data_IF_149365190148
#
_entry.id   IF_149365190148
#
_cell.length_a   1.000
_cell.length_b   1.000
_cell.length_c   1.000
_cell.angle_alpha   90.00
_cell.angle_beta   90.00
_cell.angle_gamma   90.00
#
_symmetry.space_group_name_H-M   'P 1'
#
loop_
_entity.id
_entity.type
_entity.pdbx_description
1 polymer ?
#
# COMPACT_ATOMS: atom_id res chain seq x y z
N UNK A 1 -29.81 -2.22 -3.98
CA UNK A 1 -28.87 -2.94 -2.62
C UNK A 1 -28.04 -1.71 -2.25
N UNK A 2 -27.87 -1.05 -1.36
CA UNK A 2 -26.68 0.24 -0.98
C UNK A 2 -25.45 -0.33 -1.46
N UNK A 3 -24.80 0.40 -2.36
CA UNK A 3 -23.61 0.54 -2.92
C UNK A 3 -23.57 0.48 -4.00
N UNK A 4 -22.27 0.25 -4.93
CA UNK A 4 -21.46 0.26 -6.09
C UNK A 4 -21.08 -0.94 -6.27
N UNK A 5 -21.04 -1.59 -7.34
CA UNK A 5 -20.85 -2.97 -7.62
C UNK A 5 -19.71 -3.14 -9.18
N UNK A 6 -19.58 -2.01 -9.66
CA UNK A 6 -19.26 -1.65 -11.37
C UNK A 6 -17.66 -2.47 -11.14
N UNK A 7 -17.25 -2.25 -12.26
CA UNK A 7 -16.00 -3.07 -12.30
C UNK A 7 -14.95 -2.40 -12.35
N UNK A 8 -14.94 -0.67 -12.09
CA UNK A 8 -14.49 0.17 -11.68
C UNK A 8 -13.79 0.46 -10.05
N UNK A 9 -14.51 -0.71 -9.50
CA UNK A 9 -14.63 -0.78 -7.65
C UNK A 9 -14.31 -2.10 -7.36
N UNK A 10 -14.72 -2.99 -8.09
CA UNK A 10 -14.73 -4.80 -7.70
C UNK A 10 -13.24 -5.21 -7.48
N UNK A 11 -12.55 -4.03 -8.29
CA UNK A 11 -10.50 -4.38 -8.31
C UNK A 11 -10.09 -4.51 -6.64
N UNK A 12 -11.24 -2.65 -6.50
CA UNK A 12 -10.52 -2.63 -5.03
C UNK A 12 -11.09 -3.48 -3.66
N UNK A 13 -12.23 -4.23 -4.70
CA UNK A 13 -12.82 -5.10 -3.26
C UNK A 13 -11.95 -6.17 -3.38
N UNK A 14 -11.07 -6.69 -4.75
CA UNK A 14 -10.50 -8.24 -4.31
C UNK A 14 -9.38 -8.05 -4.01
N UNK A 15 -8.61 -6.67 -4.11
CA UNK A 15 -7.69 -5.97 -3.65
C UNK A 15 -7.39 -6.26 -2.39
N UNK A 16 -8.98 -5.43 -1.31
CA UNK A 16 -9.32 -5.73 0.03
C UNK A 16 -9.15 -7.40 0.54
N UNK A 17 -9.97 -8.27 -0.16
CA UNK A 17 -10.11 -9.21 0.01
C UNK A 17 -8.93 -10.31 0.08
N UNK A 18 -8.14 -9.83 -0.93
CA UNK A 18 -6.49 -10.43 -0.89
C UNK A 18 -5.61 -10.35 0.59
N UNK A 19 -5.90 -8.73 0.72
CA UNK A 19 -4.82 -8.12 1.88
C UNK A 19 -5.53 -8.93 3.25
N UNK A 20 -6.88 -8.91 3.27
CA UNK A 20 -6.94 -9.65 4.31
C UNK A 20 -6.26 -11.11 4.62
N UNK A 21 -7.03 -11.63 3.44
CA UNK A 21 -6.75 -13.27 3.50
C UNK A 21 -4.78 -13.20 4.04
N UNK A 22 -4.00 -12.04 3.39
CA UNK A 22 -2.88 -12.23 3.67
C UNK A 22 -2.43 -11.76 5.49
N UNK A 23 -3.46 -10.88 5.68
CA UNK A 23 -2.84 -10.79 7.26
C UNK A 23 -3.77 -12.10 7.99
N UNK A 24 -4.51 -12.74 7.63
CA UNK A 24 -5.36 -14.02 8.41
C UNK A 24 -3.72 -14.82 8.50
N UNK A 25 -3.33 -14.92 6.88
CA UNK A 25 -2.03 -16.12 7.05
C UNK A 25 -1.07 -15.43 7.58
N UNK A 26 -0.58 -14.43 8.01
CA UNK A 26 0.43 -13.58 8.55
C UNK A 26 0.03 -14.26 10.62
N UNK A 27 -1.29 -14.03 10.68
CA UNK A 27 -1.26 -13.97 12.20
C UNK A 27 -1.09 -15.46 12.38
N UNK A 28 -1.80 -16.56 11.08
CA UNK A 28 -1.33 -18.24 11.36
C UNK A 28 0.14 -18.87 11.16
N UNK A 29 1.10 -17.71 10.94
CA UNK A 29 2.69 -18.11 11.28
C UNK A 29 3.14 -18.03 9.37
N UNK A 30 2.21 -18.11 8.54
CA UNK A 30 2.61 -18.15 7.30
C UNK A 30 2.80 -16.81 6.58
N UNK A 31 4.15 -15.58 7.16
CA UNK A 31 4.49 -14.21 6.84
C UNK A 31 4.75 -14.63 5.18
N UNK A 32 5.72 -15.63 5.14
CA UNK A 32 6.06 -15.44 3.33
C UNK A 32 4.49 -14.88 2.12
N UNK A 33 3.84 -15.94 2.42
CA UNK A 33 2.09 -16.01 1.86
C UNK A 33 1.49 -14.38 2.52
N UNK A 34 1.65 -13.92 3.64
CA UNK A 34 1.31 -12.79 3.93
C UNK A 34 1.68 -11.61 2.74
N UNK A 35 3.06 -11.65 2.75
CA UNK A 35 3.78 -11.04 1.90
C UNK A 35 3.56 -10.57 0.54
N UNK A 36 3.37 -11.88 -0.05
CA UNK A 36 2.64 -12.21 -1.27
C UNK A 36 1.29 -11.92 -1.64
N UNK A 37 0.58 -11.69 -0.69
CA UNK A 37 -0.79 -11.41 -0.60
C UNK A 37 -0.60 -9.99 -0.65
N UNK A 38 0.24 -9.34 -0.23
CA UNK A 38 0.24 -7.93 -0.10
C UNK A 38 0.58 -6.88 -1.21
N UNK A 39 1.71 -8.13 -1.80
CA UNK A 39 2.04 -7.82 -3.18
C UNK A 39 1.25 -7.72 -4.09
N UNK A 40 0.45 -8.77 -4.08
CA UNK A 40 -0.79 -8.85 -4.95
C UNK A 40 -1.98 -7.69 -4.77
N UNK A 41 -1.77 -7.55 -3.45
CA UNK A 41 -3.19 -6.30 -3.56
C UNK A 41 -2.27 -4.84 -4.13
N UNK A 42 -1.32 -4.77 -3.69
CA UNK A 42 -0.64 -3.17 -4.06
C UNK A 42 -0.53 -3.59 -6.12
N UNK A 43 -0.11 -4.90 -6.60
CA UNK A 43 -1.04 -4.89 -7.94
C UNK A 43 -2.12 -4.45 -8.41
N UNK A 44 -3.04 -4.79 -7.58
CA UNK A 44 -4.41 -4.76 -7.80
C UNK A 44 -4.55 -3.06 -7.86
N UNK A 45 -4.39 -2.80 -6.55
CA UNK A 45 -4.41 -1.33 -6.85
C UNK A 45 -3.60 -0.20 -7.72
N UNK A 46 -2.79 -0.73 -8.56
CA UNK A 46 -1.82 0.10 -9.76
C UNK A 46 -2.57 -0.52 -10.83
N UNK A 47 -4.06 -1.51 -10.76
CA UNK A 47 -4.86 -1.79 -12.19
C UNK A 47 -5.93 -0.91 -11.73
N UNK A 48 -6.50 -1.06 -10.46
CA UNK A 48 -8.03 -0.39 -10.38
C UNK A 48 -8.00 1.19 -10.77
N UNK A 49 -7.04 1.42 -10.94
CA UNK A 49 -6.25 3.43 -10.77
C UNK A 49 -6.76 3.29 -12.69
N UNK A 50 -6.01 2.32 -13.54
CA UNK A 50 -6.22 2.56 -14.70
C UNK A 50 -7.42 2.05 -14.89
N UNK A 51 -7.87 1.23 -15.11
CA UNK A 51 -9.55 0.26 -15.43
C UNK A 51 -10.46 1.42 -14.78
N UNK A 52 -10.77 2.31 -13.96
CA UNK A 52 -11.45 3.26 -12.95
C UNK A 52 -11.16 4.25 -14.54
N UNK A 53 -10.20 4.42 -14.94
CA UNK A 53 -10.25 5.57 -16.40
C UNK A 53 -10.28 4.83 -17.68
N UNK A 54 -11.28 3.87 -17.78
CA UNK A 54 -11.66 3.60 -19.01
C UNK A 54 -12.90 3.51 -19.36
N UNK A 55 -13.51 3.55 -18.20
CA UNK A 55 -15.32 4.27 -17.93
C UNK A 55 -15.56 5.50 -18.37
N UNK A 56 -16.07 5.75 -19.77
CA UNK A 56 -16.21 6.96 -20.56
C UNK A 56 -17.66 7.98 -19.72
N UNK A 57 -18.78 6.83 -19.58
CA UNK A 57 -20.02 7.33 -18.83
C UNK A 57 -20.49 7.14 -17.35
N UNK A 58 -19.30 7.67 -16.24
CA UNK A 58 -18.68 7.16 -15.01
C UNK A 58 -19.88 8.64 -14.39
N UNK A 59 -20.90 8.59 -13.68
CA UNK A 59 -21.35 9.27 -12.56
C UNK A 59 -21.02 9.95 -11.89
N UNK A 60 -20.68 11.53 -11.27
CA UNK A 60 -19.94 11.73 -10.35
C UNK A 60 -20.48 11.56 -8.78
N UNK A 61 -21.68 10.71 -9.02
CA UNK A 61 -21.49 10.15 -8.06
C UNK A 61 -20.84 8.05 -7.70
N UNK A 62 -20.63 7.92 -8.77
CA UNK A 62 -20.08 6.79 -8.78
C UNK A 62 -18.67 7.27 -9.07
N UNK A 63 -18.03 8.16 -9.34
CA UNK A 63 -16.60 8.72 -8.96
C UNK A 63 -16.42 8.92 -7.44
N UNK A 64 -17.20 9.97 -6.88
CA UNK A 64 -16.57 10.32 -5.64
C UNK A 64 -17.02 9.14 -4.87
N UNK A 65 -18.06 8.04 -5.02
CA UNK A 65 -18.11 6.89 -4.02
C UNK A 65 -16.64 5.75 -4.06
N UNK A 66 -16.29 5.83 -5.65
CA UNK A 66 -14.96 5.09 -5.76
C UNK A 66 -13.76 5.95 -5.19
N UNK A 67 -13.41 7.04 -4.83
CA UNK A 67 -12.29 7.69 -4.60
C UNK A 67 -12.79 7.65 -2.92
N UNK A 68 -13.85 7.60 -2.43
CA UNK A 68 -13.91 7.07 -0.54
C UNK A 68 -13.31 5.43 -0.36
N UNK A 69 -14.26 4.79 -1.04
CA UNK A 69 -14.01 3.05 -1.44
C UNK A 69 -12.41 2.79 -1.46
N UNK A 70 -12.03 3.36 -2.16
CA UNK A 70 -10.13 3.27 -3.08
C UNK A 70 -9.82 3.47 -1.57
N UNK A 71 -9.68 4.89 -1.06
CA UNK A 71 -8.99 5.09 0.50
C UNK A 71 -9.60 4.69 1.63
N UNK A 72 -10.76 3.74 1.69
CA UNK A 72 -10.65 3.02 2.84
C UNK A 72 -10.17 2.17 2.73
N UNK A 73 -10.17 0.78 1.33
CA UNK A 73 -9.26 0.01 1.15
C UNK A 73 -7.75 0.15 1.45
N UNK A 74 -7.41 1.30 1.40
CA UNK A 74 -5.54 1.34 1.04
C UNK A 74 -5.43 1.63 2.28
N UNK A 75 -6.30 2.08 3.20
CA UNK A 75 -5.73 2.24 5.11
C UNK A 75 -5.58 0.79 5.44
N UNK A 76 -6.65 0.21 5.09
CA UNK A 76 -7.11 -1.31 5.69
C UNK A 76 -5.49 -2.39 4.73
N UNK A 77 -5.35 -2.02 3.20
CA UNK A 77 -4.62 -3.29 2.76
C UNK A 77 -2.94 -2.31 2.91
N UNK A 78 -2.60 -1.02 2.92
CA UNK A 78 -1.05 -0.45 2.99
C UNK A 78 -0.74 -0.18 4.31
N UNK A 79 -1.91 0.45 4.76
CA UNK A 79 -1.83 0.70 6.60
C UNK A 79 -1.88 -0.68 7.78
N UNK A 80 -3.24 -0.94 7.43
CA UNK A 80 -3.57 -1.90 8.69
C UNK A 80 -2.86 -3.11 8.27
N UNK A 81 -2.59 -4.00 7.15
CA UNK A 81 -1.87 -5.35 6.32
C UNK A 81 -0.28 -5.27 6.73
N UNK A 82 0.39 -3.79 6.57
CA UNK A 82 1.72 -4.56 7.07
C UNK A 82 1.85 -3.87 8.14
N UNK A 83 1.14 -3.49 9.01
CA UNK A 83 1.32 -2.88 10.64
C UNK A 83 1.06 -4.75 11.27
N UNK A 84 0.17 -5.29 11.11
CA UNK A 84 -0.26 -6.64 11.20
C UNK A 84 0.95 -7.57 10.98
N UNK A 85 1.73 -7.79 9.69
CA UNK A 85 2.75 -8.84 8.94
C UNK A 85 3.67 -8.48 9.75
N UNK A 86 4.55 -6.74 9.88
CA UNK A 86 4.97 -6.67 10.47
C UNK A 86 5.61 -7.21 12.25
N UNK A 87 4.41 -6.72 12.99
CA UNK A 87 4.21 -7.20 14.44
C UNK A 87 4.35 -8.72 14.16
N UNK A 88 3.80 -9.54 13.61
CA UNK A 88 4.06 -11.16 13.23
C UNK A 88 5.20 -11.43 13.24
N UNK A 89 6.18 -10.94 12.32
CA UNK A 89 7.57 -11.27 12.04
C UNK A 89 8.24 -10.63 13.38
N UNK A 90 7.88 -9.85 14.03
CA UNK A 90 8.77 -9.87 15.09
C UNK A 90 8.55 -8.06 16.03
N UNK A 91 7.90 -7.52 15.33
CA UNK A 91 7.74 -5.76 16.09
C UNK A 91 6.66 -6.15 17.24
N UNK A 92 6.89 -6.99 18.11
CA UNK A 92 5.86 -6.92 19.34
C UNK A 92 6.21 -6.66 20.95
N UNK A 93 7.67 -6.13 20.77
CA UNK A 93 8.23 -5.19 21.85
C UNK A 93 7.00 -3.71 21.83
N UNK A 94 7.80 -2.94 22.95
CA UNK A 94 6.69 -1.49 23.21
C UNK A 94 6.91 -0.73 22.62
N UNK A 95 8.08 -0.40 21.47
CA UNK A 95 8.96 0.48 20.82
C UNK A 95 8.29 -0.09 18.95
N UNK A 96 7.92 -1.61 18.93
CA UNK A 96 7.54 -2.21 17.65
C UNK A 96 6.07 -1.59 17.61
N UNK A 97 5.46 -1.70 18.96
CA UNK A 97 4.24 -1.31 18.59
C UNK A 97 3.60 0.24 18.49
N UNK A 98 4.83 1.39 19.21
CA UNK A 98 4.76 2.48 18.95
C UNK A 98 5.27 3.03 18.03
N UNK A 99 5.73 1.90 16.89
CA UNK A 99 5.92 2.34 15.37
C UNK A 99 5.36 2.13 14.53
N UNK A 100 4.64 0.88 15.12
CA UNK A 100 3.48 0.07 14.29
C UNK A 100 2.25 1.24 14.38
N UNK A 101 1.74 1.37 15.48
CA UNK A 101 0.29 3.04 15.66
C UNK A 101 0.70 4.17 15.09
N UNK A 102 2.34 4.55 15.05
CA UNK A 102 2.43 5.60 14.30
C UNK A 102 2.57 5.78 13.19
N UNK A 103 3.04 4.52 12.35
CA UNK A 103 2.66 4.07 10.65
C UNK A 103 1.31 4.31 10.82
N UNK A 104 0.23 3.51 11.24
CA UNK A 104 -1.13 3.43 10.60
C UNK A 104 -1.66 4.66 10.95
N UNK A 105 -1.50 5.62 11.77
CA UNK A 105 -1.98 7.26 11.94
C UNK A 105 -1.37 7.98 10.77
N UNK A 106 -0.13 8.13 10.49
CA UNK A 106 0.37 8.83 9.18
C UNK A 106 -0.18 8.15 8.12
N UNK A 107 -0.42 7.03 7.93
CA UNK A 107 -1.08 6.82 6.55
C UNK A 107 -2.25 7.50 6.53
N UNK A 108 -3.32 7.42 7.70
CA UNK A 108 -4.71 8.08 7.68
C UNK A 108 -4.68 9.34 7.67
N UNK A 109 -3.72 9.73 7.94
CA UNK A 109 -3.61 12.13 7.64
C UNK A 109 -2.71 11.83 6.78
N UNK A 110 -1.89 10.73 5.77
CA UNK A 110 -1.78 10.90 4.52
C UNK A 110 -3.15 11.42 3.29
N UNK A 111 -3.57 10.24 3.60
CA UNK A 111 -4.93 9.81 2.80
C UNK A 111 -6.10 10.64 2.74
N UNK A 112 -6.55 10.88 4.11
CA UNK A 112 -7.50 12.40 4.54
C UNK A 112 -6.59 13.38 3.78
N UNK A 113 -5.09 13.97 3.75
CA UNK A 113 -5.05 14.75 3.55
C UNK A 113 -4.88 15.18 1.62
N UNK A 114 -4.55 14.02 1.29
CA UNK A 114 -4.37 13.79 -0.36
C UNK A 114 -6.00 13.94 -0.80
N UNK A 115 -7.20 13.20 -0.41
CA UNK A 115 -8.02 13.37 -0.29
C UNK A 115 -9.14 14.88 -0.71
N UNK A 116 -8.52 15.24 0.53
CA UNK A 116 -9.43 16.88 0.64
C UNK A 116 -8.82 17.55 -0.19
N UNK A 117 -7.44 17.28 -0.34
CA UNK A 117 -6.78 18.16 -1.01
C UNK A 117 -6.97 18.26 -2.70
N UNK A 118 -7.07 16.82 -2.90
CA UNK A 118 -7.43 16.78 -4.53
C UNK A 118 -9.14 17.31 -4.68
N UNK A 119 -10.18 17.04 -3.91
CA UNK A 119 -11.31 17.30 -3.92
C UNK A 119 -11.68 19.27 -4.23
N UNK A 120 -10.50 19.59 -3.11
CA UNK A 120 -10.75 21.23 -3.04
C UNK A 120 -9.54 21.47 -4.73
N UNK A 121 -9.16 20.97 -4.99
CA UNK A 121 -8.08 21.81 -6.11
C UNK A 121 -9.13 21.30 -7.35
N UNK A 122 -9.85 20.49 -7.14
CA UNK A 122 -10.89 20.00 -8.60
C UNK A 122 -12.03 20.50 -8.76
N UNK A 123 -12.08 21.66 -7.83
CA UNK A 123 -13.13 22.73 -7.74
C UNK A 123 -12.48 24.14 -8.05
N UNK A 124 -10.90 24.30 -8.19
CA UNK A 124 -10.24 24.92 -8.53
C UNK A 124 -9.82 25.21 -10.40
N UNK A 125 -9.15 23.97 -10.63
CA UNK A 125 -8.87 23.63 -11.90
C UNK A 125 -9.02 22.41 -12.64
N UNK A 126 -8.96 21.94 -13.63
CA UNK A 126 -9.13 21.09 -14.36
C UNK A 126 -8.07 20.57 -14.93
N UNK A 127 -6.80 21.22 -14.39
CA UNK A 127 -5.58 20.73 -15.37
C UNK A 127 -4.77 19.21 -14.45
N UNK A 128 -4.24 18.75 -14.89
CA UNK A 128 -3.48 17.22 -14.62
C UNK A 128 -2.18 17.48 -14.00
N UNK A 129 -2.19 16.85 -12.62
CA UNK A 129 -1.07 16.83 -11.95
C UNK A 129 -0.03 16.07 -12.58
N UNK A 130 1.51 17.20 -12.37
CA UNK A 130 2.34 16.36 -13.13
C UNK A 130 3.58 16.06 -11.95
N UNK A 131 3.42 16.17 -10.47
CA UNK A 131 3.97 15.56 -9.32
C UNK A 131 3.47 15.02 -8.25
N UNK A 132 3.11 14.15 -8.16
CA UNK A 132 3.03 13.93 -6.41
C UNK A 132 3.12 14.99 -5.45
N UNK A 133 2.37 14.80 -4.15
CA UNK A 133 3.02 15.25 -3.64
C UNK A 133 3.09 14.38 -1.84
N UNK A 134 4.63 14.07 -1.44
CA UNK A 134 4.78 12.95 -0.47
C UNK A 134 4.18 11.39 -1.24
N UNK A 135 5.40 10.11 -0.85
CA UNK A 135 5.29 9.11 -0.86
C UNK A 135 3.60 8.03 -0.88
N UNK A 136 3.33 7.77 -1.69
CA UNK A 136 2.02 6.53 -1.66
C UNK A 136 1.66 5.88 -0.94
N UNK A 137 0.93 5.77 0.03
CA UNK A 137 0.68 4.65 0.90
C UNK A 137 1.32 3.34 0.10
N UNK A 138 0.76 2.84 -0.61
CA UNK A 138 0.77 1.80 -1.73
C UNK A 138 2.10 1.38 -1.86
N UNK A 139 3.43 2.46 -1.28
CA UNK A 139 5.05 2.03 -1.69
C UNK A 139 5.19 0.87 -0.60
N UNK A 140 4.37 0.95 0.43
CA UNK A 140 4.89 -0.37 1.55
C UNK A 140 4.43 -1.32 1.33
N UNK A 141 3.72 -1.86 0.02
CA UNK A 141 3.64 -3.21 -0.84
C UNK A 141 4.93 -3.55 -1.68
N UNK A 142 5.79 -2.17 -1.70
CA UNK A 142 7.21 -2.85 -2.48
C UNK A 142 7.98 -3.06 -1.13
N UNK A 143 8.04 -1.87 -0.39
CA UNK A 143 9.55 -1.81 0.08
C UNK A 143 9.17 -2.89 1.67
N UNK A 144 8.16 -3.37 2.06
CA UNK A 144 7.60 -4.74 2.66
C UNK A 144 8.52 -5.66 2.20
N UNK A 145 8.21 -6.21 1.20
CA UNK A 145 8.76 -7.70 0.61
C UNK A 145 10.33 -7.13 0.63
N UNK A 146 11.13 -6.27 0.23
CA UNK A 146 12.44 -5.93 -0.76
C UNK A 146 13.02 -6.07 0.68
N UNK A 147 12.84 -5.39 2.02
CA UNK A 147 12.98 -5.21 3.57
C UNK A 147 12.97 -7.05 3.83
N UNK A 148 12.05 -7.63 3.56
CA UNK A 148 12.13 -9.41 4.18
C UNK A 148 12.92 -10.22 3.60
N UNK A 149 13.06 -10.06 1.89
CA UNK A 149 14.24 -10.29 1.11
C UNK A 149 16.30 -10.50 1.70
N UNK A 150 15.88 -9.46 2.00
CA UNK A 150 17.65 -8.94 2.59
C UNK A 150 17.64 -9.71 4.21
N UNK A 151 16.88 -10.19 4.76
CA UNK A 151 16.47 -10.96 6.05
C UNK A 151 18.30 -11.64 6.35
N UNK A 152 18.11 -12.25 5.20
CA UNK A 152 19.45 -13.43 5.65
C UNK A 152 20.83 -12.64 5.52
N UNK A 153 20.51 -11.38 4.62
CA UNK A 153 21.76 -10.55 5.13
C UNK A 153 22.00 -9.47 5.75
N UNK A 154 21.18 -9.54 6.55
CA UNK A 154 21.46 -8.26 7.75
C UNK A 154 20.86 -9.12 8.84
N UNK A 155 21.24 -10.62 8.93
CA UNK A 155 21.11 -11.52 10.23
C UNK A 155 20.57 -10.89 11.47
N UNK A 156 21.14 -10.73 12.65
CA UNK A 156 20.83 -9.86 13.79
C UNK A 156 20.45 -8.63 13.91
N UNK A 157 20.61 -7.46 12.71
CA UNK A 157 20.64 -6.24 12.58
C UNK A 157 18.86 -6.24 11.79
N UNK A 158 18.46 -7.62 11.19
CA UNK A 158 17.27 -7.32 10.56
C UNK A 158 16.37 -6.74 11.25
N UNK A 159 15.82 -7.18 12.38
CA UNK A 159 14.94 -6.30 13.47
C UNK A 159 15.16 -4.66 13.65
N UNK A 160 16.63 -4.29 13.86
CA UNK A 160 16.59 -3.02 13.95
C UNK A 160 16.28 -2.47 12.36
N UNK A 161 16.73 -3.11 11.15
CA UNK A 161 16.42 -2.02 9.71
C UNK A 161 15.21 -2.53 10.13
N UNK A 162 14.30 -3.28 10.33
CA UNK A 162 12.63 -3.54 10.09
C UNK A 162 11.98 -1.97 10.62
N UNK A 163 12.54 -1.93 12.19
CA UNK A 163 11.70 -0.91 13.22
C UNK A 163 12.41 0.22 12.38
N UNK A 164 13.51 0.48 11.51
CA UNK A 164 13.96 1.69 10.93
C UNK A 164 13.05 1.65 10.03
N UNK A 165 12.83 0.64 8.96
CA UNK A 165 12.17 0.99 7.73
C UNK A 165 11.04 1.38 8.05
N UNK A 166 10.02 1.03 9.00
CA UNK A 166 8.56 1.39 9.03
C UNK A 166 8.59 2.77 9.58
N UNK A 167 9.24 3.01 10.28
CA UNK A 167 9.10 4.28 10.87
C UNK A 167 9.71 5.13 9.65
N UNK A 168 10.67 5.10 8.89
CA UNK A 168 10.94 5.99 8.20
C UNK A 168 10.31 6.29 6.89
N UNK A 169 9.33 4.93 6.60
CA UNK A 169 8.12 4.86 5.80
C UNK A 169 6.93 6.08 6.38
N UNK A 170 6.92 5.78 7.57
CA UNK A 170 5.75 6.61 8.44
C UNK A 170 6.18 8.03 8.37
N UNK A 171 7.29 8.55 8.58
CA UNK A 171 7.56 9.80 8.45
C UNK A 171 7.50 10.67 7.22
N UNK A 172 8.03 9.11 6.05
CA UNK A 172 7.92 10.14 4.86
C UNK A 172 6.78 10.04 4.12
N UNK A 173 5.57 9.58 5.09
CA UNK A 173 3.83 9.61 4.72
C UNK A 173 3.59 11.14 5.11
N UNK A 174 3.97 12.01 6.07
CA UNK A 174 3.79 13.19 6.41
C UNK A 174 4.37 14.35 6.14
N UNK A 175 5.43 13.66 5.58
CA UNK A 175 6.57 14.68 5.55
C UNK A 175 6.24 15.53 3.77
N UNK A 176 6.56 16.71 3.56
CA UNK A 176 5.98 17.65 2.50
C UNK A 176 7.16 17.10 1.32
N UNK A 177 7.40 16.37 0.65
CA UNK A 177 8.17 15.71 -0.51
C UNK A 177 7.72 16.10 -1.93
N UNK A 178 8.08 16.85 -2.84
CA UNK A 178 7.45 16.32 -3.86
C UNK A 178 7.64 15.42 -4.87
N UNK A 179 7.09 14.23 -5.16
CA UNK A 179 7.35 13.20 -5.95
C UNK A 179 7.36 13.10 -7.29
N UNK A 180 8.22 12.96 -7.98
CA UNK A 180 7.45 13.01 -9.62
C UNK A 180 7.08 11.79 -9.97
N UNK A 181 6.12 11.66 -10.65
CA UNK A 181 4.92 10.61 -11.57
C UNK A 181 5.93 9.77 -12.23
N UNK A 182 6.22 8.53 -11.68
CA UNK A 182 7.30 7.65 -12.07
C UNK A 182 6.49 7.47 -13.38
N UNK A 183 7.39 7.01 -14.24
CA UNK A 183 6.94 6.73 -15.85
C UNK A 183 6.47 5.05 -15.73
N UNK A 184 5.59 4.60 -16.92
CA UNK A 184 5.39 3.57 -17.24
C UNK A 184 6.83 2.64 -17.04
N UNK A 185 7.54 2.58 -17.52
CA UNK A 185 8.82 2.08 -17.41
C UNK A 185 9.02 1.91 -16.59
N UNK A 186 9.47 2.59 -15.44
CA UNK A 186 9.55 2.71 -13.96
C UNK A 186 8.63 1.81 -12.93
N UNK A 187 7.38 1.87 -13.33
CA UNK A 187 6.33 0.80 -13.12
C UNK A 187 6.52 -0.32 -13.34
N UNK A 188 7.12 -0.74 -14.37
CA UNK A 188 7.07 -2.02 -14.69
C UNK A 188 8.91 -2.82 -14.09
N UNK A 189 9.70 -1.67 -13.90
CA UNK A 189 10.63 -2.21 -13.53
C UNK A 189 10.09 -2.55 -11.96
N UNK A 190 9.43 -1.58 -11.29
CA UNK A 190 9.19 -1.79 -9.76
C UNK A 190 8.42 -3.04 -9.81
N UNK A 191 7.56 -3.56 -10.22
CA UNK A 191 6.73 -4.46 -10.21
C UNK A 191 7.73 -6.14 -10.39
N UNK A 192 8.62 -5.71 -11.44
CA UNK A 192 9.49 -6.93 -11.12
C UNK A 192 10.49 -7.15 -10.30
N UNK A 193 11.03 -6.22 -9.73
CA UNK A 193 12.14 -6.07 -8.74
C UNK A 193 11.22 -6.60 -7.98
N UNK A 194 9.93 -6.74 -7.50
CA UNK A 194 8.78 -6.99 -6.24
C UNK A 194 8.67 -8.52 -6.23
N UNK A 195 8.29 -9.24 -7.49
CA UNK A 195 8.18 -10.43 -8.24
C UNK A 195 9.28 -11.06 -8.13
N UNK A 196 10.18 -10.64 -8.04
CA UNK A 196 11.80 -11.03 -7.95
C UNK A 196 12.05 -11.29 -6.51
N UNK A 197 11.65 -10.55 -5.64
CA UNK A 197 11.46 -10.69 -4.39
C UNK A 197 11.00 -11.76 -3.65
N UNK A 198 9.74 -11.48 -3.99
CA UNK A 198 8.32 -12.95 -3.41
C UNK A 198 8.86 -14.33 -4.20
N UNK A 199 9.41 -13.99 -5.54
CA UNK A 199 9.58 -15.57 -5.90
C UNK A 199 10.58 -16.17 -4.69
N UNK A 200 11.86 -14.88 -4.87
CA UNK A 200 12.82 -15.45 -3.87
C UNK A 200 12.39 -15.63 -2.32
N UNK A 201 11.42 -15.17 -1.62
CA UNK A 201 10.78 -15.44 -0.48
C UNK A 201 10.41 -16.87 -0.21
N UNK A 202 9.58 -17.03 -1.72
CA UNK A 202 9.07 -18.27 -1.71
C UNK A 202 9.83 -19.75 -1.88
N UNK A 203 10.73 -19.47 -2.70
CA UNK A 203 12.21 -20.45 -3.15
C UNK A 203 13.20 -20.49 -2.03
N UNK A 204 13.38 -19.71 -0.81
CA UNK A 204 14.45 -19.82 -0.07
C UNK A 204 13.72 -20.58 1.04
N UNK A 205 12.59 -20.87 1.40
CA UNK A 205 12.37 -21.55 2.28
C UNK A 205 11.32 -23.03 1.94
N UNK A 206 12.00 -23.57 0.83
CA UNK A 206 11.71 -25.10 0.72
C UNK A 206 13.25 -25.75 1.15
#
# INVERSE_FOLDING_TARGET
MLGIYDYTVVLTYVSLMVSIGGMMLSVNGHLNLAVLCLAISGLCDMFDGKIARTKKDRTEEEKCFGIQIDSLCDIVCFGVGPAIICYCIGMRGPIGMVILMFYVLAGLIRLAWFNVTEECRQKETDEKRACYQGLPITSMAIILPLVVVFRPLLGKEFMVALHAAVLVVGLLFITDFKLRKPKNATLVVLVVIVAAAVLKILHVCQ
#
